data_IF_431933273080
#
_entry.id   IF_431933273080
#
_cell.length_a   1.000
_cell.length_b   1.000
_cell.length_c   1.000
_cell.angle_alpha   90.00
_cell.angle_beta   90.00
_cell.angle_gamma   90.00
#
_symmetry.space_group_name_H-M   'P 1'
#
loop_
_entity.id
_entity.type
_entity.pdbx_description
1 polymer ?
#
# COMPACT_ATOMS: atom_id res chain seq x y z
N UNK A 1 15.43 2.12 27.51
CA UNK A 1 17.26 2.05 27.67
C UNK A 1 17.61 1.73 28.62
N UNK A 2 16.76 2.62 30.03
CA UNK A 2 17.19 2.62 31.83
C UNK A 2 18.31 0.98 32.17
N UNK A 3 17.42 0.14 31.48
CA UNK A 3 17.99 -1.51 32.26
C UNK A 3 19.01 -1.75 31.48
N UNK A 4 19.57 -1.24 29.88
CA UNK A 4 20.39 -1.53 29.46
C UNK A 4 21.90 -1.22 29.64
N UNK A 5 21.26 0.29 29.91
CA UNK A 5 22.21 1.20 30.55
C UNK A 5 22.88 1.01 31.70
N UNK A 6 22.04 0.36 32.91
CA UNK A 6 21.86 -0.15 34.43
C UNK A 6 23.31 -1.61 33.96
N UNK A 7 22.85 -2.03 33.45
CA UNK A 7 23.42 -3.24 33.24
C UNK A 7 25.01 -3.38 32.57
N UNK A 8 24.83 -2.59 31.95
CA UNK A 8 26.68 -2.13 31.92
C UNK A 8 27.35 -1.56 33.01
N UNK A 9 27.07 -0.19 33.61
CA UNK A 9 27.69 0.59 34.03
C UNK A 9 27.46 0.04 35.48
N UNK A 10 26.78 -1.13 35.97
CA UNK A 10 27.15 -1.84 37.43
C UNK A 10 27.86 -3.39 36.68
N UNK A 11 27.16 -3.82 36.23
CA UNK A 11 27.58 -5.30 35.66
C UNK A 11 29.21 -5.38 35.22
N UNK A 12 29.81 -4.55 34.72
CA UNK A 12 31.01 -4.36 33.94
C UNK A 12 31.80 -4.07 35.27
N UNK A 13 31.88 -2.67 35.65
CA UNK A 13 32.69 -2.90 37.42
C UNK A 13 32.71 -3.26 38.26
N UNK A 14 31.92 -4.36 38.13
CA UNK A 14 31.64 -5.17 39.61
C UNK A 14 32.50 -6.30 38.90
N UNK A 15 32.16 -7.20 37.52
CA UNK A 15 32.89 -8.15 36.83
C UNK A 15 34.40 -8.15 36.76
N UNK A 16 34.60 -6.90 36.60
CA UNK A 16 36.18 -6.36 36.19
C UNK A 16 36.79 -6.06 37.89
N UNK A 17 36.00 -5.88 39.03
CA UNK A 17 36.40 -5.93 40.41
C UNK A 17 36.53 -7.61 40.64
N UNK A 18 35.39 -8.00 40.03
CA UNK A 18 36.03 -9.84 40.66
C UNK A 18 37.37 -10.44 39.92
N UNK A 19 37.28 -10.02 38.34
CA UNK A 19 38.01 -10.45 37.87
C UNK A 19 39.77 -9.72 38.51
N UNK A 20 39.52 -8.74 38.60
CA UNK A 20 41.45 -7.51 39.09
C UNK A 20 41.88 -8.04 40.50
N UNK A 21 40.90 -8.43 41.69
CA UNK A 21 40.80 -7.81 42.69
C UNK A 21 40.04 -9.35 43.72
N UNK A 22 40.19 -10.68 42.94
CA UNK A 22 39.74 -12.10 43.83
C UNK A 22 40.12 -12.00 45.07
N UNK A 23 41.32 -11.55 45.22
CA UNK A 23 41.87 -11.94 46.94
C UNK A 23 41.69 -10.92 47.94
N UNK A 24 40.69 -9.58 47.60
CA UNK A 24 40.70 -8.62 48.05
C UNK A 24 38.95 -8.43 48.10
N UNK A 25 38.79 -9.50 47.48
CA UNK A 25 37.11 -9.72 47.94
C UNK A 25 37.20 -10.97 49.18
N UNK A 26 37.63 -12.22 48.68
CA UNK A 26 37.45 -13.14 49.62
C UNK A 26 38.05 -12.56 51.26
N UNK A 27 39.21 -11.70 51.20
CA UNK A 27 39.48 -11.12 52.40
C UNK A 27 38.20 -10.21 53.15
N UNK A 28 37.44 -9.32 52.03
CA UNK A 28 36.25 -8.64 52.77
C UNK A 28 35.05 -9.41 53.35
N UNK A 29 34.64 -10.37 52.24
CA UNK A 29 33.39 -11.12 52.36
C UNK A 29 33.84 -12.66 53.14
N UNK A 30 34.70 -13.16 53.04
CA UNK A 30 34.39 -14.78 53.64
C UNK A 30 35.90 -14.82 54.48
N UNK A 31 36.90 -14.42 54.32
CA UNK A 31 37.82 -14.24 55.85
C UNK A 31 37.25 -14.05 57.06
N UNK A 32 36.21 -13.20 57.46
CA UNK A 32 35.85 -13.46 58.78
C UNK A 32 35.20 -14.86 59.08
N UNK A 33 34.40 -15.37 58.31
CA UNK A 33 34.25 -17.11 58.45
C UNK A 33 35.20 -18.15 59.42
N UNK A 34 36.66 -17.82 59.21
CA UNK A 34 37.57 -18.40 59.73
C UNK A 34 38.25 -17.80 60.67
N UNK A 35 38.83 -18.72 62.04
CA UNK A 35 39.27 -18.48 63.28
C UNK A 35 40.43 -18.18 62.99
N UNK A 36 41.65 -18.68 62.08
CA UNK A 36 42.43 -18.23 61.47
C UNK A 36 42.57 -18.29 59.97
N UNK A 37 41.93 -16.97 58.95
CA UNK A 37 41.85 -16.66 58.27
C UNK A 37 43.44 -17.09 57.12
N UNK A 38 44.74 -16.57 57.33
CA UNK A 38 45.63 -16.82 56.83
C UNK A 38 45.96 -18.14 56.71
N UNK A 39 45.59 -19.05 56.94
CA UNK A 39 45.53 -21.07 57.16
C UNK A 39 44.60 -21.07 56.38
N UNK A 40 43.57 -20.56 56.09
CA UNK A 40 42.54 -21.14 55.57
C UNK A 40 42.22 -20.41 53.90
N UNK A 41 43.05 -19.65 53.30
CA UNK A 41 43.21 -18.92 52.09
C UNK A 41 43.33 -19.82 50.93
N UNK A 42 42.40 -19.48 49.66
CA UNK A 42 42.44 -20.68 48.67
C UNK A 42 43.57 -20.13 47.61
N UNK A 43 43.93 -21.06 47.38
CA UNK A 43 44.47 -21.63 46.59
C UNK A 43 45.12 -20.49 45.50
N UNK A 44 46.06 -20.27 44.44
CA UNK A 44 46.14 -19.28 43.29
C UNK A 44 45.25 -19.75 42.34
N UNK A 45 44.87 -20.85 42.55
CA UNK A 45 44.22 -21.80 41.48
C UNK A 45 42.99 -21.75 41.65
N UNK A 46 42.54 -21.31 42.53
CA UNK A 46 41.30 -21.29 43.64
C UNK A 46 40.71 -19.84 42.95
N UNK A 47 41.67 -19.16 43.35
CA UNK A 47 41.36 -17.55 43.15
C UNK A 47 41.12 -17.18 41.15
N UNK A 48 42.03 -17.87 40.63
CA UNK A 48 42.00 -17.39 39.35
C UNK A 48 40.91 -18.46 38.92
N UNK A 49 39.96 -19.27 39.90
CA UNK A 49 38.44 -20.20 38.95
C UNK A 49 37.52 -18.78 40.04
N UNK A 50 37.87 -18.15 41.05
CA UNK A 50 36.62 -17.55 41.16
C UNK A 50 36.85 -15.82 40.14
N UNK A 51 38.21 -15.49 39.72
CA UNK A 51 38.52 -14.50 39.39
C UNK A 51 37.59 -14.47 37.38
N UNK A 52 37.61 -15.81 37.03
CA UNK A 52 36.86 -16.69 35.51
C UNK A 52 35.47 -16.24 36.38
N UNK A 53 35.05 -15.96 37.67
CA UNK A 53 33.01 -15.77 37.76
C UNK A 53 33.28 -14.28 37.18
N UNK A 54 33.71 -13.29 37.73
CA UNK A 54 34.31 -11.75 37.14
C UNK A 54 33.92 -11.74 35.61
N UNK A 55 34.33 -12.47 34.85
CA UNK A 55 34.74 -12.47 33.15
C UNK A 55 33.13 -12.65 33.29
N UNK A 56 32.71 -14.25 33.62
CA UNK A 56 31.04 -14.74 33.54
C UNK A 56 29.67 -13.77 33.88
N UNK A 57 29.94 -12.43 34.91
CA UNK A 57 29.08 -11.71 35.02
C UNK A 57 29.75 -10.39 34.34
N UNK A 58 30.30 -9.95 33.58
CA UNK A 58 30.61 -9.07 32.56
C UNK A 58 30.07 -9.62 30.86
N UNK A 59 29.91 -10.51 30.96
CA UNK A 59 29.94 -11.41 29.72
C UNK A 59 27.68 -11.40 29.67
N UNK A 60 27.34 -12.03 30.96
CA UNK A 60 26.01 -11.89 31.19
C UNK A 60 25.47 -10.13 31.31
N UNK A 61 26.18 -9.43 31.92
CA UNK A 61 25.63 -7.96 31.90
C UNK A 61 25.78 -7.37 30.30
N UNK A 62 26.59 -7.83 29.61
CA UNK A 62 26.26 -7.66 28.16
C UNK A 62 25.12 -8.21 27.23
N UNK A 63 25.01 -9.64 27.47
CA UNK A 63 24.03 -10.49 26.50
C UNK A 63 22.65 -9.50 27.45
N UNK A 64 22.71 -9.40 28.64
CA UNK A 64 21.26 -9.01 29.15
C UNK A 64 20.67 -7.51 28.28
N UNK A 65 22.23 -6.82 28.20
CA UNK A 65 21.77 -5.25 28.01
C UNK A 65 21.48 -5.13 26.22
N UNK A 66 22.06 -6.30 25.90
CA UNK A 66 21.39 -6.25 24.43
C UNK A 66 20.35 -7.09 23.84
N UNK A 67 20.25 -7.98 25.10
CA UNK A 67 18.25 -8.58 24.56
C UNK A 67 17.34 -7.27 25.46
N UNK A 68 18.19 -6.39 26.49
CA UNK A 68 17.19 -5.30 26.94
C UNK A 68 17.10 -4.19 25.79
N UNK A 69 17.95 -3.65 25.10
CA UNK A 69 18.19 -2.80 23.74
C UNK A 69 17.23 -3.12 23.00
N UNK A 70 17.44 -4.79 21.82
CA UNK A 70 16.41 -5.38 21.07
C UNK A 70 15.05 -5.32 21.20
N UNK A 71 14.74 -5.71 22.77
CA UNK A 71 13.00 -5.26 23.33
C UNK A 71 12.23 -4.18 23.20
N UNK A 72 13.63 -3.28 23.58
CA UNK A 72 12.63 -1.86 23.65
C UNK A 72 13.19 -1.37 21.99
N UNK A 73 13.63 -1.59 21.17
CA UNK A 73 13.96 -0.90 19.86
C UNK A 73 12.63 -1.74 19.66
N UNK A 74 12.52 -2.97 19.33
CA UNK A 74 11.01 -3.45 18.45
C UNK A 74 9.47 -3.09 19.38
N UNK A 75 9.93 -2.81 20.33
CA UNK A 75 8.22 -2.00 21.14
C UNK A 75 8.19 -0.88 20.44
N UNK A 76 9.10 0.34 20.67
CA UNK A 76 9.43 1.42 19.65
C UNK A 76 9.11 1.31 18.55
N UNK A 77 9.72 0.60 17.54
CA UNK A 77 9.26 0.06 15.91
C UNK A 77 7.64 -0.04 16.09
N UNK A 78 7.34 -0.71 17.20
CA UNK A 78 5.55 -1.51 16.82
C UNK A 78 4.51 -0.30 17.35
N UNK A 79 5.07 0.56 18.25
CA UNK A 79 4.39 1.49 18.42
C UNK A 79 4.66 3.03 17.94
N UNK A 80 6.04 3.36 17.05
CA UNK A 80 5.65 3.79 15.65
C UNK A 80 5.12 3.81 14.18
N UNK A 81 4.88 2.38 14.12
CA UNK A 81 4.12 1.59 13.50
C UNK A 81 2.90 1.78 13.61
N UNK A 82 2.02 1.51 14.76
CA UNK A 82 0.52 1.63 15.36
C UNK A 82 0.61 3.09 14.96
N UNK A 83 0.99 4.27 15.72
CA UNK A 83 0.90 5.53 15.58
C UNK A 83 0.33 6.37 14.32
N UNK A 84 1.53 5.73 13.02
CA UNK A 84 1.60 6.10 11.32
C UNK A 84 0.38 5.71 10.88
N UNK A 85 -0.06 4.39 11.16
CA UNK A 85 -1.63 3.92 11.51
C UNK A 85 -2.95 4.44 11.72
N UNK A 86 -2.84 4.61 12.94
CA UNK A 86 -3.78 5.55 13.52
C UNK A 86 -3.63 7.28 12.94
N UNK A 87 -2.57 7.61 12.86
CA UNK A 87 -2.62 8.82 12.25
C UNK A 87 -3.12 8.91 10.70
N UNK A 88 -3.17 8.06 10.25
CA UNK A 88 -3.56 7.49 8.57
C UNK A 88 -4.52 7.45 8.68
N UNK A 89 -5.13 6.62 9.79
CA UNK A 89 -6.86 6.63 9.77
C UNK A 89 -7.76 7.86 10.42
N UNK A 90 -7.15 8.21 11.15
CA UNK A 90 -7.90 9.72 11.55
C UNK A 90 -7.70 10.25 10.27
N UNK A 91 -6.50 10.89 9.43
CA UNK A 91 -6.50 11.42 7.84
C UNK A 91 -7.55 10.75 7.00
N UNK A 92 -7.67 9.59 7.21
CA UNK A 92 -8.67 8.83 6.42
C UNK A 92 -9.52 9.59 6.46
N UNK A 93 -10.07 9.13 8.09
CA UNK A 93 -11.82 9.71 8.27
C UNK A 93 -12.29 11.31 8.51
N UNK A 94 -11.33 11.53 8.55
CA UNK A 94 -11.00 13.38 8.94
C UNK A 94 -11.56 13.89 6.96
N UNK A 95 -10.92 12.97 5.80
CA UNK A 95 -10.86 13.45 4.34
C UNK A 95 -11.82 13.40 3.87
N UNK A 96 -12.23 14.70 3.33
CA UNK A 96 -13.62 14.75 2.03
C UNK A 96 -12.83 14.75 0.86
N UNK A 97 -13.17 13.88 0.11
CA UNK A 97 -13.28 14.18 -1.62
C UNK A 97 -13.22 14.86 -1.35
N UNK A 98 -12.54 15.60 -2.57
CA UNK A 98 -12.75 16.48 -3.72
C UNK A 98 -13.78 16.18 -5.07
N UNK A 99 -14.34 17.04 -5.58
CA UNK A 99 -15.02 16.79 -6.54
C UNK A 99 -14.01 15.94 -7.70
N UNK A 100 -14.77 15.10 -8.08
CA UNK A 100 -14.01 14.10 -9.11
C UNK A 100 -13.59 15.27 -10.42
N UNK A 101 -12.09 14.59 -11.07
CA UNK A 101 -11.81 15.95 -12.07
C UNK A 101 -11.44 15.15 -13.12
N UNK A 102 -12.19 15.56 -14.36
CA UNK A 102 -11.82 15.04 -15.83
C UNK A 102 -10.53 15.21 -15.76
N UNK A 103 -10.35 13.72 -16.53
CA UNK A 103 -8.56 13.68 -17.23
C UNK A 103 -8.51 13.13 -18.58
N UNK A 104 -10.05 13.49 -19.50
CA UNK A 104 -10.10 13.57 -20.67
C UNK A 104 -10.64 12.33 -21.14
N UNK A 105 -11.26 12.15 -22.43
CA UNK A 105 -11.80 11.39 -23.31
C UNK A 105 -11.00 10.01 -23.33
N UNK A 106 -11.79 9.36 -22.98
CA UNK A 106 -11.22 7.97 -23.54
C UNK A 106 -11.46 7.68 -25.31
N UNK A 107 -10.16 6.69 -25.84
CA UNK A 107 -10.87 6.61 -27.31
C UNK A 107 -11.93 5.24 -27.04
N UNK A 108 -12.97 5.06 -27.99
CA UNK A 108 -13.53 4.11 -28.56
C UNK A 108 -13.62 3.61 -29.55
N UNK A 109 -13.76 2.22 -29.58
CA UNK A 109 -13.49 1.70 -30.53
C UNK A 109 -14.79 1.48 -31.43
N UNK A 110 -15.86 0.83 -30.87
CA UNK A 110 -17.24 0.65 -31.35
C UNK A 110 -18.02 -0.20 -30.56
N UNK A 111 -19.41 -1.07 -31.13
CA UNK A 111 -19.86 -1.54 -30.21
C UNK A 111 -20.27 -3.25 -30.66
N UNK A 112 -20.90 -3.74 -30.26
CA UNK A 112 -21.53 -5.03 -30.56
C UNK A 112 -23.02 -4.79 -30.38
N UNK A 113 -23.79 -5.55 -31.11
CA UNK A 113 -25.31 -5.92 -30.13
C UNK A 113 -25.28 -7.34 -30.05
N UNK A 114 -25.70 -7.40 -28.80
CA UNK A 114 -26.12 -8.87 -27.94
C UNK A 114 -27.40 -8.93 -28.39
N UNK A 115 -27.58 -10.59 -28.63
CA UNK A 115 -28.63 -11.09 -29.00
C UNK A 115 -29.62 -10.39 -28.03
N UNK A 116 -31.27 -10.45 -28.51
CA UNK A 116 -32.39 -9.74 -27.56
C UNK A 116 -32.49 -10.50 -26.55
N UNK A 117 -32.90 -10.57 -25.41
CA UNK A 117 -33.27 -11.67 -24.62
C UNK A 117 -34.60 -11.77 -24.70
N UNK A 118 -35.60 -11.45 -23.83
CA UNK A 118 -36.98 -11.39 -23.16
C UNK A 118 -37.23 -9.96 -23.00
N UNK A 119 -36.17 -9.25 -23.38
CA UNK A 119 -35.75 -7.60 -22.43
C UNK A 119 -36.04 -6.99 -23.80
N UNK A 120 -37.55 -5.60 -23.43
CA UNK A 120 -38.08 -4.49 -25.06
C UNK A 120 -36.50 -3.88 -25.16
N UNK A 121 -35.55 -3.90 -24.76
CA UNK A 121 -34.02 -3.14 -24.81
C UNK A 121 -32.75 -4.04 -25.32
N UNK A 122 -32.65 -3.87 -26.30
CA UNK A 122 -31.30 -4.65 -26.97
C UNK A 122 -30.17 -3.77 -26.15
N UNK A 123 -29.12 -4.96 -25.45
CA UNK A 123 -28.09 -4.83 -24.97
C UNK A 123 -26.93 -4.19 -26.06
N UNK A 124 -26.07 -3.20 -26.24
CA UNK A 124 -25.03 -3.08 -26.56
C UNK A 124 -23.75 -2.56 -25.97
N UNK A 125 -22.51 -3.72 -26.56
CA UNK A 125 -21.62 -3.76 -25.48
C UNK A 125 -20.64 -2.54 -25.83
N UNK A 126 -20.08 -1.55 -25.52
CA UNK A 126 -19.24 -0.37 -25.71
C UNK A 126 -17.87 -0.84 -25.58
N UNK A 127 -17.19 -0.96 -26.92
CA UNK A 127 -15.54 -1.31 -26.28
C UNK A 127 -14.43 0.38 -26.79
N UNK A 128 -13.61 0.17 -25.52
CA UNK A 128 -12.84 1.56 -25.38
C UNK A 128 -11.66 0.99 -24.63
N UNK A 129 -10.39 1.89 -25.20
CA UNK A 129 -9.33 1.79 -24.69
C UNK A 129 -8.85 2.49 -23.30
N UNK A 130 -8.70 1.87 -22.47
CA UNK A 130 -8.08 2.93 -20.93
C UNK A 130 -7.12 2.22 -20.81
N UNK A 131 -5.94 3.08 -20.21
CA UNK A 131 -4.91 3.22 -19.36
C UNK A 131 -4.85 2.08 -19.04
N UNK A 132 -3.36 1.29 -18.69
CA UNK A 132 -3.49 0.23 -17.34
C UNK A 132 -3.51 0.32 -16.58
N UNK A 133 -4.22 -0.40 -15.54
CA UNK A 133 -3.81 -0.73 -14.03
C UNK A 133 -5.16 0.84 -13.65
N UNK A 134 -6.14 1.12 -14.82
CA UNK A 134 -6.96 1.74 -14.31
C UNK A 134 -8.34 1.13 -14.18
N UNK A 135 -9.13 1.21 -13.18
CA UNK A 135 -10.43 0.25 -13.05
C UNK A 135 -12.28 1.62 -13.13
N UNK A 136 -12.95 0.47 -13.61
CA UNK A 136 -14.08 1.12 -13.35
C UNK A 136 -14.83 1.76 -12.89
N UNK A 137 -15.55 3.01 -12.78
CA UNK A 137 -15.87 3.39 -11.57
C UNK A 137 -16.71 2.56 -10.01
N UNK A 138 -17.62 1.77 -11.33
CA UNK A 138 -18.65 1.31 -10.33
C UNK A 138 -17.63 0.40 -9.22
N UNK A 139 -16.40 -0.22 -9.41
CA UNK A 139 -15.66 -0.89 -8.79
C UNK A 139 -15.17 -0.05 -7.35
N UNK A 140 -15.03 1.00 -7.51
CA UNK A 140 -15.10 2.12 -6.45
C UNK A 140 -16.19 2.17 -5.15
N UNK A 141 -17.63 2.22 -5.82
CA UNK A 141 -18.77 2.27 -5.36
C UNK A 141 -19.43 0.98 -4.72
N UNK A 142 -18.80 0.13 -4.90
CA UNK A 142 -19.07 -1.48 -4.27
C UNK A 142 -18.29 -1.92 -3.26
N UNK A 143 -17.00 -1.37 -3.29
CA UNK A 143 -16.05 -1.77 -2.01
C UNK A 143 -15.72 -0.81 -1.56
N UNK A 144 -16.44 -0.41 -0.69
CA UNK A 144 -16.71 0.45 0.92
C UNK A 144 -15.18 -0.01 1.52
N UNK A 145 -14.46 -0.93 1.66
CA UNK A 145 -13.07 -1.54 2.07
C UNK A 145 -12.03 -1.21 1.66
N UNK A 146 -12.28 -0.97 0.26
CA UNK A 146 -10.72 -0.58 -0.47
C UNK A 146 -10.06 0.52 -1.02
N UNK A 147 -10.30 1.99 0.27
CA UNK A 147 -9.91 3.30 0.06
C UNK A 147 -9.13 3.06 -0.27
N UNK A 148 -8.26 3.77 -1.32
CA UNK A 148 -7.38 4.45 -1.98
C UNK A 148 -6.63 3.64 -2.66
N UNK A 149 -7.32 2.08 -3.18
CA UNK A 149 -6.88 1.54 -4.12
C UNK A 149 -7.67 2.19 -5.77
N UNK A 150 -8.74 2.74 -5.85
CA UNK A 150 -8.92 3.17 -6.70
C UNK A 150 -9.37 4.24 -7.15
N UNK A 151 -8.54 4.90 -7.33
CA UNK A 151 -7.72 6.66 -7.22
C UNK A 151 -8.21 7.67 -8.68
N UNK A 152 -7.45 6.41 -9.49
CA UNK A 152 -7.80 7.01 -10.86
C UNK A 152 -8.77 5.70 -11.86
N UNK A 153 -10.04 6.44 -12.42
CA UNK A 153 -11.06 5.50 -12.83
C UNK A 153 -11.74 5.54 -14.04
N UNK A 154 -12.13 4.86 -14.91
CA UNK A 154 -13.05 5.21 -15.60
C UNK A 154 -14.16 5.29 -15.73
N UNK A 155 -14.85 6.36 -16.31
CA UNK A 155 -16.45 6.34 -16.64
C UNK A 155 -17.26 6.51 -17.71
N UNK A 156 -17.85 5.45 -17.94
CA UNK A 156 -18.62 5.08 -18.99
C UNK A 156 -20.06 4.95 -18.78
N UNK A 157 -20.52 6.03 -19.15
CA UNK A 157 -21.85 6.49 -18.96
C UNK A 157 -22.77 6.56 -20.50
N UNK A 158 -24.14 5.36 -20.85
CA UNK A 158 -24.60 5.83 -21.82
C UNK A 158 -25.73 5.80 -21.28
N UNK A 159 -26.22 7.12 -22.11
CA UNK A 159 -27.44 7.81 -21.69
C UNK A 159 -28.61 7.28 -22.69
N UNK A 160 -29.63 6.62 -22.31
CA UNK A 160 -30.15 5.75 -23.19
C UNK A 160 -31.83 5.91 -22.47
N UNK A 161 -32.20 6.86 -22.20
CA UNK A 161 -33.92 7.24 -22.02
C UNK A 161 -34.54 6.52 -22.89
N UNK A 162 -35.68 6.21 -22.89
CA UNK A 162 -37.11 5.76 -24.01
C UNK A 162 -37.19 6.61 -25.35
N UNK A 163 -36.96 6.61 -26.29
CA UNK A 163 -36.96 7.33 -27.78
C UNK A 163 -35.93 8.61 -27.68
N UNK A 164 -34.62 8.14 -27.34
CA UNK A 164 -33.49 9.15 -27.87
C UNK A 164 -32.25 8.11 -28.47
N UNK A 165 -32.87 9.02 -29.60
CA UNK A 165 -31.83 8.08 -30.58
C UNK A 165 -31.11 9.72 -31.57
N UNK A 166 -29.96 9.57 -32.12
CA UNK A 166 -28.97 8.89 -31.25
C UNK A 166 -28.46 8.59 -29.84
N UNK A 167 -27.93 7.76 -28.93
CA UNK A 167 -28.05 7.80 -27.92
C UNK A 167 -26.42 7.77 -27.79
N UNK A 168 -26.28 9.48 -26.67
CA UNK A 168 -24.46 9.26 -26.53
C UNK A 168 -24.23 8.81 -25.22
N UNK A 169 -22.92 8.68 -25.91
CA UNK A 169 -21.99 7.55 -24.65
C UNK A 169 -20.85 8.44 -24.18
N UNK A 170 -20.87 8.74 -23.28
CA UNK A 170 -19.36 9.48 -22.81
C UNK A 170 -18.51 8.25 -22.04
N UNK A 171 -17.83 8.56 -22.19
CA UNK A 171 -16.30 7.51 -21.71
C UNK A 171 -15.20 8.81 -21.56
N UNK A 172 -14.72 8.63 -20.74
CA UNK A 172 -13.41 9.65 -19.81
C UNK A 172 -12.90 8.87 -18.52
N UNK A 173 -12.04 9.21 -18.33
CA UNK A 173 -10.87 9.31 -17.54
C UNK A 173 -11.33 10.13 -16.08
N UNK A 174 -11.20 9.92 -15.17
CA UNK A 174 -11.46 10.52 -14.05
C UNK A 174 -10.86 10.38 -12.68
N UNK A 175 -10.40 11.32 -11.98
CA UNK A 175 -9.15 11.63 -10.78
C UNK A 175 -10.12 11.95 -9.27
N UNK A 176 -10.60 10.22 -8.93
CA UNK A 176 -11.44 10.60 -7.77
C UNK A 176 -10.69 10.30 -5.87
N UNK A 177 -9.56 10.96 -6.20
CA UNK A 177 -9.30 10.10 -4.67
C UNK A 177 -10.13 10.09 -3.37
N UNK A 178 -10.25 9.03 -2.53
CA UNK A 178 -10.76 8.60 -1.44
C UNK A 178 -10.73 9.13 -0.17
N UNK A 179 -9.03 9.11 0.09
CA UNK A 179 -8.12 8.79 0.68
C UNK A 179 -7.11 10.40 0.84
N UNK A 180 -6.26 10.57 1.49
CA UNK A 180 -5.18 11.63 1.65
C UNK A 180 -4.30 10.93 0.95
N UNK A 181 -3.31 12.12 -0.20
CA UNK A 181 -2.62 11.84 -1.17
C UNK A 181 -1.39 12.35 -0.57
N UNK A 182 -0.44 11.12 -0.28
CA UNK A 182 0.66 11.42 0.12
C UNK A 182 1.46 12.48 -0.77
N UNK A 183 1.60 12.40 -1.91
CA UNK A 183 2.12 13.06 -2.50
C UNK A 183 0.97 12.94 -4.35
N UNK A 184 1.64 14.11 -5.17
CA UNK A 184 0.94 13.79 -6.53
C UNK A 184 0.78 12.80 -7.43
N UNK A 185 1.91 12.11 -6.99
CA UNK A 185 2.21 11.37 -8.70
C UNK A 185 1.31 10.09 -8.99
N UNK A 186 0.63 9.61 -7.76
CA UNK A 186 -0.68 8.64 -8.53
C UNK A 186 -1.66 9.58 -9.52
N UNK A 187 -1.59 11.10 -8.46
CA UNK A 187 -2.92 11.67 -9.78
C UNK A 187 -1.80 12.03 -11.25
N UNK A 188 -0.86 12.49 -11.41
CA UNK A 188 0.42 12.63 -12.62
C UNK A 188 0.39 11.48 -13.51
N UNK A 189 0.00 10.65 -12.99
CA UNK A 189 0.09 9.03 -13.71
C UNK A 189 -1.51 9.02 -14.21
N UNK A 190 -2.31 9.42 -13.94
CA UNK A 190 -3.89 9.59 -13.87
C UNK A 190 -4.12 10.16 -15.81
N UNK A 191 -3.92 9.68 -17.13
CA UNK A 191 -3.77 11.03 -18.10
C UNK A 191 -4.04 9.79 -18.98
N UNK A 192 -4.39 10.58 -20.13
CA UNK A 192 -4.99 9.60 -21.32
C UNK A 192 -3.64 9.70 -22.55
N UNK A 193 -2.42 10.40 -22.09
CA UNK A 193 -1.43 10.52 -23.00
C UNK A 193 -0.53 9.17 -24.00
N UNK A 194 -0.70 8.78 -22.77
CA UNK A 194 0.05 7.11 -23.05
C UNK A 194 -0.48 5.82 -23.49
N UNK A 195 -1.99 6.75 -23.70
CA UNK A 195 -3.23 5.25 -24.33
C UNK A 195 -2.78 4.86 -25.78
N UNK A 196 -2.01 5.72 -26.46
CA UNK A 196 -1.71 5.11 -28.32
C UNK A 196 -0.05 3.65 -28.06
N UNK A 197 0.09 4.21 -26.71
CA UNK A 197 1.27 2.96 -26.52
C UNK A 197 1.28 2.15 -25.69
N UNK A 198 0.45 2.07 -24.66
CA UNK A 198 -0.02 1.06 -23.84
C UNK A 198 -1.99 1.14 -23.10
N UNK A 199 -2.26 0.22 -23.21
CA UNK A 199 -3.58 -0.05 -23.40
C UNK A 199 -4.40 -1.23 -23.30
N UNK A 200 -4.84 -1.26 -22.43
CA UNK A 200 -6.12 -2.24 -22.33
C UNK A 200 -7.48 -2.22 -22.70
N UNK A 201 -8.03 -3.07 -23.52
CA UNK A 201 -9.27 -3.03 -23.97
C UNK A 201 -10.47 -3.26 -22.89
N UNK A 202 -11.35 -2.51 -22.60
CA UNK A 202 -12.65 -2.36 -22.15
C UNK A 202 -13.76 -2.52 -22.57
N UNK A 203 -14.82 -3.08 -21.80
CA UNK A 203 -16.17 -2.72 -22.54
C UNK A 203 -17.40 -2.27 -21.65
N UNK A 204 -18.17 -1.70 -21.85
CA UNK A 204 -19.50 -1.80 -20.80
C UNK A 204 -20.63 -1.57 -21.68
N UNK A 205 -21.15 -2.77 -20.90
CA UNK A 205 -22.86 -2.37 -21.76
C UNK A 205 -23.55 -1.02 -21.57
N UNK A 206 -24.57 -0.98 -22.58
CA UNK A 206 -26.19 -0.01 -22.29
C UNK A 206 -26.79 -0.38 -23.23
N UNK A 207 -27.88 -0.40 -22.03
CA UNK A 207 -28.81 -0.93 -22.67
C UNK A 207 -29.90 0.23 -23.55
N UNK A 208 -30.29 -0.21 -25.13
CA UNK A 208 -31.12 1.00 -26.03
C UNK A 208 -32.37 0.09 -26.58
N UNK A 209 -32.93 1.57 -27.33
CA UNK A 209 -33.79 0.98 -27.95
C UNK A 209 -33.31 0.18 -28.83
N UNK A 210 -34.37 -0.43 -29.86
CA UNK A 210 -34.02 -1.16 -30.66
C UNK A 210 -33.74 -0.45 -32.11
N UNK A 211 -32.24 -0.77 -32.88
CA UNK A 211 -32.30 -0.04 -33.94
C UNK A 211 -31.78 1.57 -33.42
N UNK A 212 -31.26 1.87 -32.35
CA UNK A 212 -30.48 3.18 -31.89
C UNK A 212 -29.50 3.19 -32.39
N UNK A 213 -29.19 4.59 -33.11
CA UNK A 213 -27.44 4.17 -33.01
C UNK A 213 -26.68 5.08 -31.82
N UNK A 214 -25.40 4.93 -32.05
CA UNK A 214 -25.04 5.33 -30.91
C UNK A 214 -23.88 6.79 -31.57
N UNK A 215 -23.53 7.89 -30.30
CA UNK A 215 -22.98 8.90 -30.38
C UNK A 215 -22.00 9.31 -29.38
N UNK A 216 -20.53 9.89 -29.70
CA UNK A 216 -19.85 9.55 -28.45
C UNK A 216 -19.17 11.29 -28.99
N UNK A 217 -18.56 12.07 -27.65
CA UNK A 217 -17.54 13.16 -28.26
C UNK A 217 -16.15 12.72 -28.30
N UNK A 218 -15.72 11.54 -28.16
CA UNK A 218 -14.33 10.69 -28.06
C UNK A 218 -14.12 10.12 -29.10
N UNK A 219 -12.45 9.92 -29.38
CA UNK A 219 -11.87 9.80 -30.74
C UNK A 219 -12.28 8.31 -31.13
N UNK A 220 -12.78 8.42 -32.34
CA UNK A 220 -12.83 6.83 -32.64
C UNK A 220 -11.85 6.05 -33.40
N UNK A 221 -10.92 4.77 -32.83
CA UNK A 221 -9.79 4.43 -32.24
C UNK A 221 -9.87 3.14 -33.15
N UNK A 222 -9.71 1.64 -33.42
CA UNK A 222 -9.22 1.06 -33.97
C UNK A 222 -8.45 0.12 -32.34
N UNK A 223 -8.57 -1.16 -32.71
CA UNK A 223 -8.15 -1.80 -31.29
C UNK A 223 -6.64 -1.66 -30.94
N UNK A 224 -5.84 -1.22 -31.94
CA UNK A 224 -4.50 -1.10 -31.35
C UNK A 224 -4.36 0.74 -31.18
N UNK A 225 -5.30 1.53 -31.22
CA UNK A 225 -5.08 2.78 -30.64
C UNK A 225 -5.08 3.48 -31.99
N UNK A 226 -5.15 2.79 -32.96
CA UNK A 226 -4.34 4.13 -34.25
C UNK A 226 -6.25 4.68 -34.56
N UNK A 227 -5.93 6.37 -34.59
CA UNK A 227 -7.30 7.24 -34.42
C UNK A 227 -7.82 7.20 -35.93
N UNK A 228 -8.50 6.63 -36.05
CA UNK A 228 -9.66 6.87 -37.54
C UNK A 228 -10.56 7.76 -37.21
N UNK A 229 -11.09 8.12 -35.95
CA UNK A 229 -11.97 9.41 -36.33
C UNK A 229 -11.13 10.53 -35.24
N UNK A 230 -10.95 11.37 -35.34
CA UNK A 230 -10.28 12.63 -33.83
C UNK A 230 -11.28 12.43 -33.35
N UNK A 231 -11.60 13.61 -32.31
CA UNK A 231 -12.32 13.77 -31.19
C UNK A 231 -13.32 14.54 -31.78
N UNK A 232 -14.49 14.44 -31.77
CA UNK A 232 -15.64 15.35 -32.64
C UNK A 232 -17.16 15.23 -31.90
N UNK A 233 -17.52 16.28 -31.27
CA UNK A 233 -18.99 16.18 -30.84
C UNK A 233 -19.56 15.56 -31.47
N UNK A 234 -20.82 14.32 -30.91
CA UNK A 234 -21.60 13.70 -31.82
C UNK A 234 -20.85 12.37 -32.91
N UNK A 235 -19.91 11.90 -32.79
CA UNK A 235 -19.08 11.29 -33.28
C UNK A 235 -19.61 9.89 -33.66
N UNK A 236 -20.04 9.29 -34.37
CA UNK A 236 -20.98 8.07 -34.68
C UNK A 236 -20.23 6.88 -34.15
N UNK A 237 -20.70 5.85 -32.98
CA UNK A 237 -19.81 5.01 -32.65
C UNK A 237 -19.93 3.68 -34.14
N UNK A 238 -19.15 3.25 -34.21
CA UNK A 238 -19.21 2.04 -35.33
C UNK A 238 -19.84 0.77 -34.56
N UNK A 239 -21.04 0.19 -35.16
CA UNK A 239 -21.11 -1.13 -35.37
C UNK A 239 -20.02 -2.28 -35.76
N UNK A 240 -19.63 -3.08 -34.67
CA UNK A 240 -18.81 -4.23 -35.04
C UNK A 240 -19.44 -5.63 -35.34
N UNK A 241 -18.67 -6.47 -35.96
CA UNK A 241 -19.54 -7.74 -36.22
C UNK A 241 -18.80 -8.47 -35.46
N UNK A 242 -17.87 -7.99 -34.64
CA UNK A 242 -17.25 -8.92 -33.38
C UNK A 242 -16.14 -8.49 -32.45
N UNK A 243 -16.77 -8.88 -31.27
CA UNK A 243 -15.60 -7.82 -30.13
C UNK A 243 -14.48 -8.06 -30.45
N UNK A 244 -13.60 -6.77 -30.56
CA UNK A 244 -12.19 -6.25 -30.76
C UNK A 244 -11.30 -7.34 -29.99
N UNK A 245 -9.78 -7.83 -31.04
CA UNK A 245 -8.59 -8.52 -30.27
C UNK A 245 -7.70 -7.72 -30.56
N UNK A 246 -6.49 -7.84 -29.82
CA UNK A 246 -5.46 -6.99 -29.74
C UNK A 246 -4.70 -8.00 -30.34
#
# INVERSE_FOLDING_TARGET
MGVAILCLVIGIPLGLFMLLRPKTIWWATESWKYKDPEANEPSEVAYGMQALGGLFVIVAAVILAGLAWSTERDKTAAEAEQKKKDDWNAAVAAYKPPKPEDRGALPIIGYISKPQGKSPRVEYEVFYLKPPNVYPADYKDFSYQHKGLYQCVTRVRGYAPEGVNPVPVHANLSWEPDVPQVDSSASDKCNTRDIAQSHEIKSKSVYVDPGAGLVTDSPIVDAHGVVLVPAKPGNTIPKLDAPPIR
#
